data_IF_616190012122
#
_entry.id   IF_616190012122
#
_cell.length_a   1.000
_cell.length_b   1.000
_cell.length_c   1.000
_cell.angle_alpha   90.00
_cell.angle_beta   90.00
_cell.angle_gamma   90.00
#
_symmetry.space_group_name_H-M   'P 1'
#
loop_
_entity.id
_entity.type
_entity.pdbx_description
1 polymer ?
#
# COMPACT_ATOMS: atom_id res chain seq x y z
N UNK A 1 -6.90 18.03 -8.14
CA UNK A 1 -7.63 16.48 -8.25
C UNK A 1 -6.91 15.34 -7.36
N UNK A 2 -6.84 14.84 -6.32
CA UNK A 2 -6.50 13.74 -5.91
C UNK A 2 -6.51 12.49 -6.61
N UNK A 3 -5.38 11.92 -6.52
CA UNK A 3 -5.58 10.28 -7.36
C UNK A 3 -6.26 9.14 -6.31
N UNK A 4 -6.58 9.68 -5.14
CA UNK A 4 -7.54 8.66 -4.46
C UNK A 4 -9.28 9.40 -4.33
N UNK A 5 -9.32 10.42 -5.41
CA UNK A 5 -10.96 10.72 -4.88
C UNK A 5 -11.97 9.58 -5.36
N UNK A 6 -11.42 8.61 -5.57
CA UNK A 6 -12.43 7.08 -6.10
C UNK A 6 -12.62 6.44 -4.55
N UNK A 7 -11.05 5.78 -3.87
CA UNK A 7 -10.94 5.42 -2.94
C UNK A 7 -11.68 5.98 -1.66
N UNK A 8 -11.65 7.34 -1.87
CA UNK A 8 -12.16 8.36 -0.68
C UNK A 8 -13.80 8.68 -0.74
N UNK A 9 -13.91 8.20 -2.07
CA UNK A 9 -16.23 7.89 -1.84
C UNK A 9 -16.50 6.76 -0.72
N UNK A 10 -15.06 5.41 -0.54
CA UNK A 10 -15.96 4.14 -0.18
C UNK A 10 -15.34 4.11 1.46
N UNK A 11 -13.81 4.72 1.71
CA UNK A 11 -13.25 4.67 3.19
C UNK A 11 -13.35 6.09 3.76
N UNK A 12 -14.05 7.45 3.22
CA UNK A 12 -14.49 8.59 3.42
C UNK A 12 -12.88 9.49 3.69
N UNK A 13 -12.46 10.78 3.83
CA UNK A 13 -11.40 11.36 4.37
C UNK A 13 -10.59 10.22 5.40
N UNK A 14 -11.70 10.36 6.63
CA UNK A 14 -10.66 10.13 7.65
C UNK A 14 -9.90 8.28 7.12
N UNK A 15 -10.72 7.78 6.49
CA UNK A 15 -10.54 6.28 6.45
C UNK A 15 -8.92 6.70 5.36
N UNK A 16 -8.70 7.62 4.68
CA UNK A 16 -7.74 7.86 3.47
C UNK A 16 -6.59 8.71 4.71
N UNK A 17 -6.56 9.56 5.37
CA UNK A 17 -5.86 10.13 6.81
C UNK A 17 -5.39 8.78 7.16
N UNK A 18 -5.91 8.02 7.86
CA UNK A 18 -5.39 6.58 8.53
C UNK A 18 -4.59 5.86 7.32
N UNK A 19 -5.18 5.60 6.41
CA UNK A 19 -3.64 4.93 4.99
C UNK A 19 -2.66 5.70 5.00
N UNK A 20 -2.68 7.25 4.97
CA UNK A 20 -1.63 8.09 4.61
C UNK A 20 -0.77 7.88 6.04
N UNK A 21 -1.63 8.10 7.34
CA UNK A 21 -0.22 7.40 8.35
C UNK A 21 -0.01 6.61 8.73
N UNK A 22 -0.55 5.44 8.02
CA UNK A 22 -0.04 3.91 8.49
C UNK A 22 1.35 3.49 7.66
N UNK A 23 2.17 2.81 8.50
CA UNK A 23 3.34 2.33 8.16
C UNK A 23 3.30 0.39 7.87
N UNK A 24 3.44 -0.31 6.66
CA UNK A 24 2.88 -1.66 6.57
C UNK A 24 4.73 -2.09 5.95
N UNK A 25 4.28 -3.38 6.88
CA UNK A 25 5.45 -4.12 6.35
C UNK A 25 5.04 -5.41 5.65
N UNK A 26 5.83 -5.36 4.49
CA UNK A 26 5.75 -6.71 3.55
C UNK A 26 6.95 -7.47 3.32
N UNK A 27 6.81 -8.77 3.82
CA UNK A 27 7.96 -9.90 4.01
C UNK A 27 7.90 -10.67 2.59
N UNK A 28 8.80 -10.98 1.93
CA UNK A 28 8.76 -12.00 0.74
C UNK A 28 7.91 -10.94 -0.29
N UNK A 29 8.69 -10.48 -1.54
CA UNK A 29 8.09 -9.97 -2.41
C UNK A 29 8.05 -10.64 -3.69
N UNK A 30 7.59 -11.97 -3.67
CA UNK A 30 7.12 -13.06 -4.96
C UNK A 30 5.52 -12.59 -5.05
N UNK A 31 4.84 -13.40 -5.68
CA UNK A 31 4.15 -13.40 -6.67
C UNK A 31 3.09 -12.69 -6.11
N UNK A 32 2.74 -13.46 -4.83
CA UNK A 32 1.63 -12.62 -3.88
C UNK A 32 2.40 -11.24 -3.01
N UNK A 33 3.00 -11.17 -2.43
CA UNK A 33 3.30 -10.08 -2.09
C UNK A 33 3.85 -8.44 -2.92
N UNK A 34 4.46 -9.02 -4.17
CA UNK A 34 4.60 -7.43 -5.72
C UNK A 34 2.74 -7.43 -5.62
N UNK A 35 1.93 -8.11 -5.68
CA UNK A 35 0.18 -7.45 -5.52
C UNK A 35 -0.05 -6.86 -4.76
N UNK A 36 0.45 -7.15 -3.25
CA UNK A 36 -0.14 -6.91 -2.12
C UNK A 36 0.62 -5.52 -1.85
N UNK A 37 1.85 -5.54 -2.30
CA UNK A 37 2.40 -4.00 -2.22
C UNK A 37 1.96 -3.25 -3.08
N UNK A 38 2.08 -3.48 -4.59
CA UNK A 38 1.08 -2.51 -5.42
C UNK A 38 -0.15 -1.77 -5.12
N UNK A 39 -0.78 -3.21 -4.64
CA UNK A 39 -2.66 -2.46 -4.34
C UNK A 39 -2.33 -1.81 -2.85
N UNK A 40 -1.94 -1.74 -2.01
CA UNK A 40 -1.13 -1.31 -0.43
C UNK A 40 -0.78 0.29 -0.70
N UNK A 41 -0.06 0.54 -2.11
CA UNK A 41 0.63 1.34 -2.10
C UNK A 41 -0.73 2.28 -3.43
N UNK A 42 -0.83 2.10 -4.01
CA UNK A 42 -1.99 2.46 -4.45
C UNK A 42 -3.82 2.90 -3.73
N UNK A 43 -4.01 1.93 -2.57
CA UNK A 43 -4.56 2.88 -1.75
C UNK A 43 -4.36 3.88 -1.16
N UNK A 44 -3.19 4.27 -0.97
CA UNK A 44 -2.73 5.49 -0.43
C UNK A 44 -2.35 5.25 0.65
N UNK A 45 -1.53 3.85 0.93
CA UNK A 45 -0.89 3.87 2.57
C UNK A 45 0.89 4.83 2.46
N UNK A 46 1.17 5.79 3.55
CA UNK A 46 1.80 6.52 3.53
C UNK A 46 3.46 6.18 3.70
N UNK A 47 3.75 5.11 4.11
CA UNK A 47 4.95 4.57 4.56
C UNK A 47 4.75 2.76 4.22
N UNK A 48 5.60 2.04 3.41
CA UNK A 48 6.12 0.50 3.14
C UNK A 48 7.39 0.21 3.28
N UNK A 49 7.11 -0.67 3.95
CA UNK A 49 8.89 -1.29 4.28
C UNK A 49 8.61 -2.94 4.01
N UNK A 50 9.85 -3.20 3.04
CA UNK A 50 9.50 -4.40 2.22
C UNK A 50 10.94 -4.91 2.51
N UNK A 51 10.69 -6.53 2.86
CA UNK A 51 11.70 -6.93 3.32
C UNK A 51 11.87 -8.36 2.34
N UNK A 52 12.99 -8.41 1.53
CA UNK A 52 12.80 -9.92 0.55
C UNK A 52 14.19 -10.07 0.91
N UNK A 53 14.36 -11.41 0.99
CA UNK A 53 16.12 -12.48 0.98
C UNK A 53 16.01 -13.21 -0.34
N UNK A 54 14.84 -13.03 -1.37
CA UNK A 54 15.31 -14.04 -2.67
C UNK A 54 16.51 -12.79 -3.79
N UNK A 55 16.81 -13.51 -4.85
CA UNK A 55 17.18 -12.81 -5.59
C UNK A 55 15.96 -12.95 -7.18
N UNK A 56 16.03 -11.55 -7.58
CA UNK A 56 14.95 -11.40 -8.74
C UNK A 56 16.17 -12.83 -10.08
N UNK A 57 15.14 -13.39 -10.51
CA UNK A 57 15.65 -15.01 -11.40
C UNK A 57 15.20 -14.70 -13.12
#
# INVERSE_FOLDING_TARGET
MSWLERTELLIKEQGIEKLQQSQVLIVGLGGVGAFAAEFIVRAGVGNLTIVDGDTVS
#
